data_IF_642785652654
#
_entry.id   IF_642785652654
#
_cell.length_a   1.000
_cell.length_b   1.000
_cell.length_c   1.000
_cell.angle_alpha   90.00
_cell.angle_beta   90.00
_cell.angle_gamma   90.00
#
_symmetry.space_group_name_H-M   'P 1'
#
loop_
_entity.id
_entity.type
_entity.pdbx_description
1 polymer ?
#
# COMPACT_ATOMS: atom_id res chain seq x y z
N UNK A 1 -18.82 -18.02 -19.57
CA UNK A 1 -19.31 -18.25 -18.41
C UNK A 1 -18.41 -19.16 -17.75
N UNK A 2 -17.81 -18.90 -16.56
CA UNK A 2 -16.97 -19.60 -15.31
C UNK A 2 -18.42 -20.86 -15.18
N UNK A 3 -17.84 -22.03 -16.27
CA UNK A 3 -18.52 -23.51 -15.83
C UNK A 3 -17.41 -23.77 -14.21
N UNK A 4 -18.85 -23.49 -12.90
CA UNK A 4 -18.44 -24.08 -11.77
C UNK A 4 -18.20 -25.41 -12.26
N UNK A 5 -17.25 -26.25 -12.77
CA UNK A 5 -16.92 -27.03 -12.53
C UNK A 5 -16.88 -28.05 -10.96
N UNK A 6 -18.41 -28.92 -11.10
CA UNK A 6 -17.93 -29.92 -9.40
C UNK A 6 -17.18 -30.80 -10.18
N UNK A 7 -15.71 -30.60 -9.41
CA UNK A 7 -14.57 -31.00 -10.17
C UNK A 7 -14.95 -32.93 -9.16
N UNK A 8 -14.94 -33.81 -9.18
CA UNK A 8 -14.56 -35.03 -9.03
C UNK A 8 -12.94 -35.05 -9.92
N UNK A 9 -12.34 -35.07 -8.66
CA UNK A 9 -10.16 -35.14 -9.41
C UNK A 9 -10.32 -36.60 -9.70
N UNK A 10 -10.07 -37.13 -10.90
CA UNK A 10 -9.08 -38.83 -11.12
C UNK A 10 -7.59 -38.10 -10.95
N UNK A 11 -6.73 -38.27 -10.16
CA UNK A 11 -5.51 -38.27 -9.62
C UNK A 11 -4.04 -37.94 -10.50
N UNK A 12 -4.22 -36.77 -9.65
CA UNK A 12 -3.14 -35.73 -9.83
C UNK A 12 -2.69 -35.35 -8.68
N UNK A 13 -2.91 -35.37 -7.79
CA UNK A 13 -2.58 -35.51 -6.00
C UNK A 13 -2.45 -36.49 -5.34
N UNK A 14 -0.95 -37.04 -4.99
CA UNK A 14 -0.24 -38.06 -4.96
C UNK A 14 -0.99 -38.38 -3.39
N UNK A 15 -1.46 -39.43 -3.13
CA UNK A 15 -2.25 -39.43 -2.07
C UNK A 15 -0.94 -39.38 -0.67
N UNK A 16 -1.33 -37.99 -0.14
CA UNK A 16 0.00 -37.98 0.87
C UNK A 16 -0.13 -36.61 1.39
N UNK A 17 -0.51 -35.85 0.80
CA UNK A 17 -1.54 -34.08 1.31
C UNK A 17 -1.84 -33.82 1.74
N UNK A 18 -3.38 -34.41 1.71
CA UNK A 18 -4.21 -33.73 2.61
C UNK A 18 -4.98 -35.35 3.63
N UNK A 19 -5.11 -35.17 4.72
CA UNK A 19 -6.08 -36.23 5.70
C UNK A 19 -7.59 -36.42 5.21
N UNK A 20 -8.04 -37.96 5.07
CA UNK A 20 -9.17 -38.28 4.54
C UNK A 20 -10.05 -37.50 5.75
N UNK A 21 -10.80 -36.23 5.12
CA UNK A 21 -11.73 -35.58 6.21
C UNK A 21 -11.28 -34.27 7.03
N UNK A 22 -9.88 -33.79 6.28
CA UNK A 22 -9.56 -32.08 6.92
C UNK A 22 -10.87 -30.96 6.05
N UNK A 23 -10.68 -30.08 7.31
CA UNK A 23 -11.55 -28.95 7.00
C UNK A 23 -10.33 -28.01 5.94
N UNK A 24 -9.17 -28.12 6.13
CA UNK A 24 -8.10 -27.19 5.79
C UNK A 24 -7.59 -28.12 4.21
N UNK A 25 -6.85 -27.44 2.97
CA UNK A 25 -6.22 -27.62 2.29
C UNK A 25 -4.53 -27.37 2.51
N UNK A 26 -3.83 -28.40 2.03
CA UNK A 26 -2.39 -27.96 2.19
C UNK A 26 -2.08 -27.27 1.39
N UNK A 27 -2.25 -27.15 -0.12
CA UNK A 27 -2.50 -26.22 -1.43
C UNK A 27 -3.31 -26.15 -2.25
N UNK A 28 -3.54 -25.29 -2.76
CA UNK A 28 -4.21 -25.48 -4.14
C UNK A 28 -3.59 -24.37 -5.33
N UNK A 29 -4.26 -24.64 -6.39
CA UNK A 29 -4.04 -23.99 -8.06
C UNK A 29 -5.41 -23.88 -8.27
N UNK A 30 -5.07 -22.74 -9.14
CA UNK A 30 -6.29 -22.19 -10.27
C UNK A 30 -5.84 -22.07 -11.57
N UNK A 31 -6.23 -22.66 -12.62
CA UNK A 31 -5.71 -22.58 -14.25
C UNK A 31 -7.05 -21.93 -14.56
N UNK A 32 -6.76 -21.44 -15.42
CA UNK A 32 -7.59 -20.95 -16.41
C UNK A 32 -7.29 -21.57 -18.05
N UNK A 33 -8.03 -22.54 -18.80
CA UNK A 33 -7.55 -23.00 -19.85
C UNK A 33 -8.28 -22.40 -21.07
N UNK A 34 -8.07 -22.85 -22.00
CA UNK A 34 -8.61 -22.26 -23.45
C UNK A 34 -9.77 -23.32 -23.41
N UNK A 35 -10.56 -23.47 -24.92
CA UNK A 35 -11.59 -24.44 -25.27
C UNK A 35 -10.84 -26.00 -25.56
N UNK A 36 -9.76 -25.85 -25.66
CA UNK A 36 -8.48 -27.27 -26.08
C UNK A 36 -8.12 -27.90 -24.71
N UNK A 37 -8.23 -27.22 -23.77
CA UNK A 37 -7.57 -27.67 -22.40
C UNK A 37 -6.08 -27.25 -22.50
N UNK A 38 -5.80 -26.32 -23.00
CA UNK A 38 -4.43 -25.62 -22.68
C UNK A 38 -4.38 -24.63 -21.76
N UNK A 39 -3.44 -24.62 -20.85
CA UNK A 39 -3.27 -23.49 -19.73
C UNK A 39 -2.97 -22.44 -20.64
N UNK A 40 -3.34 -21.15 -19.97
CA UNK A 40 -3.40 -19.56 -20.22
C UNK A 40 -3.08 -19.28 -18.63
N UNK A 41 -1.64 -19.03 -18.68
CA UNK A 41 -1.41 -18.14 -17.17
C UNK A 41 -2.10 -16.37 -17.32
N UNK A 42 -1.76 -16.17 -16.23
CA UNK A 42 -1.78 -14.67 -15.85
C UNK A 42 -2.93 -14.07 -15.85
N UNK A 43 -3.83 -14.92 -16.23
CA UNK A 43 -5.97 -14.55 -16.23
C UNK A 43 -6.17 -14.31 -14.37
N UNK A 44 -5.51 -14.95 -13.48
CA UNK A 44 -6.47 -15.04 -12.18
C UNK A 44 -5.88 -13.79 -11.25
N UNK A 45 -6.59 -13.40 -11.11
CA UNK A 45 -5.92 -12.03 -9.51
C UNK A 45 -7.26 -12.07 -8.53
N UNK A 46 -6.78 -11.58 -7.16
CA UNK A 46 -7.73 -10.91 -6.46
C UNK A 46 -7.00 -9.64 -6.31
N UNK A 47 -8.35 -9.16 -5.40
CA UNK A 47 -7.55 -7.46 -5.09
C UNK A 47 -7.28 -7.92 -3.14
N UNK A 48 -7.52 -8.89 -2.54
CA UNK A 48 -6.86 -9.32 -1.48
C UNK A 48 -6.73 -10.90 -1.68
N UNK A 49 -5.79 -11.52 -0.61
CA UNK A 49 -5.56 -12.93 -0.58
C UNK A 49 -6.02 -12.67 1.21
N UNK A 50 -7.15 -13.39 1.43
CA UNK A 50 -7.87 -14.42 2.94
C UNK A 50 -7.34 -15.26 3.01
N UNK A 51 -6.66 -15.69 4.22
CA UNK A 51 -6.52 -16.89 4.75
C UNK A 51 -7.06 -17.60 6.13
N UNK A 52 -7.47 -18.75 5.91
CA UNK A 52 -7.02 -19.09 7.90
C UNK A 52 -6.31 -20.54 7.25
N UNK A 53 -5.31 -20.69 8.25
CA UNK A 53 -4.65 -21.63 8.89
C UNK A 53 -5.39 -22.52 9.64
N UNK A 54 -6.25 -22.08 10.88
CA UNK A 54 -6.57 -22.65 11.59
C UNK A 54 -6.15 -22.94 13.36
N UNK A 55 -4.86 -22.33 13.38
CA UNK A 55 -3.82 -22.56 14.24
C UNK A 55 -2.55 -21.70 13.89
N UNK A 56 -1.63 -20.88 14.71
CA UNK A 56 -1.00 -20.11 14.89
C UNK A 56 0.22 -21.35 14.61
N UNK A 57 1.53 -20.82 14.20
CA UNK A 57 2.52 -21.09 13.49
C UNK A 57 2.73 -22.31 12.43
N UNK A 58 1.60 -21.82 11.27
CA UNK A 58 1.19 -22.38 10.45
C UNK A 58 1.37 -21.67 9.14
N UNK A 59 2.48 -21.59 8.43
CA UNK A 59 3.22 -20.84 7.75
C UNK A 59 2.60 -20.96 6.20
N UNK A 60 1.82 -19.63 5.63
CA UNK A 60 1.40 -19.40 4.27
C UNK A 60 3.01 -18.67 3.38
N UNK A 61 2.95 -19.60 2.32
CA UNK A 61 4.53 -19.61 1.40
C UNK A 61 3.89 -19.04 -0.04
N UNK A 62 2.85 -18.86 -0.30
CA UNK A 62 2.41 -18.53 -1.53
C UNK A 62 3.05 -17.14 -2.23
N UNK A 63 3.70 -17.27 -3.36
CA UNK A 63 4.09 -16.34 -3.89
C UNK A 63 2.90 -15.74 -5.28
N UNK A 64 2.89 -14.16 -5.03
CA UNK A 64 2.04 -13.41 -5.33
C UNK A 64 2.49 -12.73 -6.22
N UNK A 65 2.54 -11.93 -7.19
CA UNK A 65 2.49 -11.26 -9.19
C UNK A 65 1.68 -9.62 -8.48
N UNK A 66 2.39 -8.75 -7.66
CA UNK A 66 1.49 -7.45 -7.46
C UNK A 66 1.55 -6.54 -8.82
N UNK A 67 0.33 -6.38 -9.18
CA UNK A 67 0.66 -5.33 -10.54
C UNK A 67 -0.08 -4.14 -10.14
N UNK A 68 0.91 -3.04 -9.42
CA UNK A 68 0.28 -1.56 -9.29
C UNK A 68 -0.79 -0.61 -10.33
N UNK A 69 -1.16 0.25 -9.77
CA UNK A 69 -2.19 1.00 -10.82
C UNK A 69 -1.40 1.64 -11.83
N UNK A 70 -0.19 2.26 -11.20
CA UNK A 70 0.95 2.97 -12.35
C UNK A 70 1.47 1.57 -13.10
N UNK A 71 1.32 0.44 -13.02
CA UNK A 71 1.93 -0.47 -14.06
C UNK A 71 3.29 -1.57 -13.59
N UNK A 72 3.68 -1.00 -12.12
CA UNK A 72 4.83 -1.43 -11.61
C UNK A 72 4.49 -3.17 -11.48
N UNK A 73 5.16 -4.15 -11.42
CA UNK A 73 5.00 -5.22 -11.07
C UNK A 73 6.30 -5.59 -9.90
N UNK A 74 5.70 -6.33 -9.19
CA UNK A 74 6.00 -7.27 -7.74
C UNK A 74 5.87 -8.46 -7.66
N UNK A 75 6.99 -9.21 -7.82
CA UNK A 75 6.75 -10.57 -7.28
C UNK A 75 6.93 -10.25 -5.69
N UNK A 76 5.98 -10.99 -4.62
CA UNK A 76 5.58 -11.06 -3.31
C UNK A 76 5.98 -12.47 -2.95
N UNK A 77 6.88 -12.92 -2.62
CA UNK A 77 6.92 -14.01 -1.45
C UNK A 77 6.43 -14.13 -0.10
N UNK A 78 5.17 -14.66 0.32
CA UNK A 78 4.52 -14.33 1.75
C UNK A 78 5.51 -14.87 2.66
N UNK A 79 6.94 -15.62 2.29
CA UNK A 79 7.82 -16.30 3.26
C UNK A 79 7.31 -17.02 4.69
N UNK A 80 6.35 -17.57 4.70
CA UNK A 80 5.68 -18.39 5.85
C UNK A 80 4.95 -17.22 6.33
N UNK A 81 4.35 -16.03 6.01
CA UNK A 81 2.95 -15.06 6.73
C UNK A 81 2.27 -16.29 7.50
N UNK A 82 2.82 -16.02 9.16
CA UNK A 82 1.48 -16.71 10.15
C UNK A 82 0.10 -15.98 10.59
N UNK A 83 -0.87 -16.58 9.98
CA UNK A 83 -2.17 -15.74 10.09
C UNK A 83 -3.10 -16.64 10.49
N UNK A 84 -3.58 -16.62 11.73
CA UNK A 84 -4.79 -17.51 11.79
C UNK A 84 -6.10 -17.08 10.79
N UNK A 85 -6.14 -16.04 11.08
CA UNK A 85 -7.08 -14.99 10.53
C UNK A 85 -6.33 -14.01 9.51
N UNK A 86 -5.36 -14.58 8.82
CA UNK A 86 -5.09 -13.25 7.29
C UNK A 86 -5.68 -12.43 6.34
N UNK A 87 -5.38 -11.16 6.49
CA UNK A 87 -5.68 -11.06 5.00
C UNK A 87 -4.57 -9.92 4.99
N UNK A 88 -4.00 -10.31 3.62
CA UNK A 88 -3.04 -9.40 2.72
C UNK A 88 -3.70 -9.03 0.94
N UNK A 89 -3.10 -7.66 1.46
CA UNK A 89 -3.00 -6.54 -0.09
C UNK A 89 -2.35 -5.76 0.06
N UNK A 90 -2.46 -4.74 -1.16
CA UNK A 90 -1.70 -4.21 -1.36
C UNK A 90 -2.89 -2.50 -1.94
N UNK A 91 -2.07 -1.54 -1.65
CA UNK A 91 -2.72 -0.27 -1.93
C UNK A 91 -1.13 1.17 -2.31
N UNK A 92 -1.79 1.81 -2.73
CA UNK A 92 -1.07 3.25 -2.87
C UNK A 92 -0.64 3.96 -1.78
N UNK A 93 -1.45 3.93 -0.53
CA UNK A 93 -1.06 4.66 0.72
C UNK A 93 -1.12 4.53 1.47
N UNK A 94 -1.31 2.71 1.71
CA UNK A 94 -1.15 1.94 3.03
C UNK A 94 -1.84 2.96 4.50
N UNK A 95 -1.54 2.85 5.82
CA UNK A 95 -2.01 3.32 6.55
C UNK A 95 -1.68 4.95 6.40
N UNK A 96 -2.95 6.07 6.52
CA UNK A 96 -3.07 7.26 5.85
C UNK A 96 -3.13 8.33 7.55
N UNK A 97 -2.65 9.22 7.85
CA UNK A 97 -3.31 10.00 8.53
C UNK A 97 -4.59 10.36 7.97
N UNK A 98 -5.58 10.96 8.58
CA UNK A 98 -7.17 11.03 8.12
C UNK A 98 -7.34 12.43 7.44
N UNK A 99 -6.59 12.87 6.51
CA UNK A 99 -6.09 13.54 5.49
C UNK A 99 -5.44 12.44 4.35
N UNK A 100 -5.27 11.66 4.43
CA UNK A 100 -4.39 10.70 3.08
C UNK A 100 -3.10 10.89 2.72
N UNK A 101 -2.93 11.47 4.11
CA UNK A 101 -0.86 10.95 3.60
C UNK A 101 -0.97 9.95 4.02
N UNK A 102 -0.06 9.37 3.56
CA UNK A 102 0.68 7.72 3.61
C UNK A 102 1.66 8.31 5.03
N UNK A 103 1.61 6.84 6.43
CA UNK A 103 2.11 7.31 7.15
C UNK A 103 3.30 6.50 7.22
N UNK A 104 3.59 5.13 6.40
CA UNK A 104 5.16 4.69 6.08
C UNK A 104 5.43 3.64 7.10
N UNK A 105 4.21 2.88 7.77
CA UNK A 105 4.78 2.76 9.21
C UNK A 105 2.97 1.70 9.42
N UNK A 106 4.18 0.50 10.21
CA UNK A 106 2.91 -0.74 10.54
C UNK A 106 1.72 0.46 11.80
N UNK A 107 0.31 -0.05 11.93
CA UNK A 107 -0.44 0.79 12.97
C UNK A 107 -0.50 -0.57 13.92
N UNK A 108 -0.95 -0.42 15.45
CA UNK A 108 -0.83 -0.91 15.97
C UNK A 108 -2.89 -0.47 16.24
N UNK A 109 -3.71 -1.24 16.16
CA UNK A 109 -4.96 -1.48 16.17
C UNK A 109 -5.32 -1.48 17.73
N UNK A 110 -6.46 -0.76 18.07
CA UNK A 110 -7.36 -0.43 19.74
C UNK A 110 -8.37 -1.49 19.90
N UNK A 111 -8.45 -1.89 21.07
CA UNK A 111 -9.70 -2.59 21.20
C UNK A 111 -9.35 -4.00 21.33
N UNK A 112 -10.55 -4.57 21.89
CA UNK A 112 -10.33 -6.09 22.06
C UNK A 112 -11.65 -6.71 21.17
N UNK A 113 -11.43 -6.28 19.93
CA UNK A 113 -12.61 -7.25 18.88
C UNK A 113 -11.62 -8.03 18.88
N UNK A 114 -11.95 -8.83 17.63
CA UNK A 114 -11.40 -10.55 16.82
C UNK A 114 -10.02 -9.61 15.85
N UNK A 115 -10.46 -8.29 15.33
CA UNK A 115 -10.27 -7.56 14.54
C UNK A 115 -9.49 -6.19 15.23
N UNK A 116 -9.19 -5.54 16.58
CA UNK A 116 -9.23 -4.88 17.19
C UNK A 116 -9.90 -3.32 15.81
N UNK A 117 -9.33 -1.92 16.64
CA UNK A 117 -10.20 -0.76 15.72
C UNK A 117 -9.26 0.17 15.21
N UNK A 118 -9.36 0.59 13.98
CA UNK A 118 -8.32 1.44 13.89
C UNK A 118 -8.07 2.62 14.51
N UNK A 119 -7.22 2.63 15.39
CA UNK A 119 -6.60 4.48 16.03
C UNK A 119 -7.85 5.63 15.50
N UNK A 120 -8.01 6.44 16.22
CA UNK A 120 -8.52 8.13 15.76
C UNK A 120 -7.53 8.63 14.96
N UNK A 121 -8.07 9.03 14.15
CA UNK A 121 -7.67 9.82 12.72
C UNK A 121 -6.81 9.04 11.73
N UNK A 122 -6.49 7.81 12.07
CA UNK A 122 -5.97 6.80 11.08
C UNK A 122 -7.12 6.23 10.48
N UNK A 123 -6.94 6.15 9.01
CA UNK A 123 -7.38 5.23 8.34
C UNK A 123 -6.85 4.23 7.27
N UNK A 124 -7.12 3.40 6.79
CA UNK A 124 -6.86 2.86 5.71
C UNK A 124 -8.12 2.97 4.24
N UNK A 125 -7.03 2.74 2.91
CA UNK A 125 -7.86 2.28 1.39
C UNK A 125 -7.97 0.60 2.05
N UNK A 126 -9.12 -0.13 2.26
CA UNK A 126 -9.50 -1.42 1.77
C UNK A 126 -9.75 -1.93 0.73
N UNK A 127 -9.28 -3.01 -0.66
CA UNK A 127 -10.18 -3.42 -1.37
C UNK A 127 -11.49 -3.60 -1.45
N UNK A 128 -11.98 -3.52 -0.05
CA UNK A 128 -13.55 -3.74 0.40
C UNK A 128 -14.61 -2.35 -0.11
N UNK A 129 -15.29 -2.24 -1.40
CA UNK A 129 -15.95 -0.95 -1.37
C UNK A 129 -17.41 -1.94 -1.38
N UNK A 130 -17.79 -1.39 -0.03
CA UNK A 130 -19.38 -1.90 0.10
C UNK A 130 -20.23 -0.85 -0.91
N UNK A 131 -20.52 -2.10 -1.87
CA UNK A 131 -21.71 -1.71 -2.73
C UNK A 131 -20.98 -1.33 -4.09
N UNK A 132 -20.13 -2.18 -4.56
CA UNK A 132 -19.66 -2.33 -6.32
C UNK A 132 -19.46 -0.94 -6.50
N UNK A 133 -19.17 -0.10 -6.04
CA UNK A 133 -18.17 0.59 -6.02
C UNK A 133 -16.61 1.05 -6.08
N UNK A 134 -16.40 -0.22 -6.09
CA UNK A 134 -14.89 -0.89 -6.57
C UNK A 134 -14.68 0.22 -7.76
N UNK A 135 -13.75 0.83 -7.33
CA UNK A 135 -13.04 2.01 -8.56
C UNK A 135 -14.43 2.94 -9.49
N UNK A 136 -15.13 3.14 -8.77
CA UNK A 136 -15.32 5.17 -9.26
C UNK A 136 -15.05 5.42 -8.60
N UNK A 137 -13.74 5.70 -7.91
CA UNK A 137 -12.66 6.25 -7.27
C UNK A 137 -11.47 5.95 -8.58
N UNK A 138 -11.84 6.08 -10.18
CA UNK A 138 -10.88 6.33 -10.94
C UNK A 138 -10.51 7.90 -10.85
N UNK A 139 -10.82 9.14 -9.63
CA UNK A 139 -10.81 9.77 -9.30
C UNK A 139 -9.24 9.41 -9.07
N UNK A 140 -8.39 10.24 -9.66
CA UNK A 140 -6.89 10.60 -9.50
C UNK A 140 -7.12 11.37 -8.10
N UNK A 141 -8.33 12.37 -8.05
CA UNK A 141 -8.78 13.14 -7.07
C UNK A 141 -8.57 12.57 -5.97
N UNK A 142 -8.66 11.50 -5.10
CA UNK A 142 -8.47 10.55 -3.91
C UNK A 142 -7.84 9.66 -3.79
N UNK A 143 -7.80 8.58 -5.09
CA UNK A 143 -6.27 8.11 -4.78
C UNK A 143 -6.29 6.85 -3.94
N UNK A 144 -7.59 7.02 -3.23
CA UNK A 144 -8.46 4.99 -3.28
C UNK A 144 -8.41 3.99 -3.88
N UNK A 145 -7.13 3.59 -4.07
CA UNK A 145 -6.94 2.42 -5.39
C UNK A 145 -6.30 1.14 -4.51
N UNK A 146 -6.77 0.34 -4.37
CA UNK A 146 -6.24 -1.43 -4.77
C UNK A 146 -5.69 -1.20 -5.74
N UNK A 147 -4.32 -2.22 -5.37
CA UNK A 147 -3.58 -3.51 -6.47
C UNK A 147 -4.02 -4.79 -6.46
N UNK A 148 -3.76 -5.42 -7.61
CA UNK A 148 -4.46 -6.56 -8.28
C UNK A 148 -2.98 -7.55 -7.78
N UNK A 149 -3.69 -9.02 -7.15
CA UNK A 149 -2.53 -9.80 -6.76
C UNK A 149 -2.79 -11.11 -7.80
N UNK A 150 -1.89 -11.04 -8.20
CA UNK A 150 -2.17 -12.04 -9.57
C UNK A 150 -1.22 -13.79 -9.05
N UNK A 151 -1.40 -14.61 -9.12
CA UNK A 151 -1.18 -15.78 -8.84
C UNK A 151 -0.16 -16.64 -9.57
N UNK A 152 0.19 -15.95 -10.72
CA UNK A 152 1.21 -15.88 -12.10
C UNK A 152 1.46 -14.28 -12.67
N UNK A 153 2.58 -14.17 -13.18
CA UNK A 153 2.91 -13.10 -13.72
C UNK A 153 1.90 -12.33 -14.60
N UNK A 154 0.91 -11.58 -14.66
CA UNK A 154 -0.08 -10.81 -15.63
C UNK A 154 0.62 -11.24 -16.64
N UNK A 155 -0.67 -11.28 -18.06
CA UNK A 155 -0.12 -11.83 -19.80
C UNK A 155 -0.79 -10.48 -19.57
N UNK A 156 0.55 -10.41 -20.60
CA UNK A 156 0.61 -9.15 -21.70
C UNK A 156 -0.55 -8.67 -22.64
N UNK A 157 -1.21 -9.73 -22.89
CA UNK A 157 -2.53 -10.17 -23.64
C UNK A 157 -4.13 -9.31 -23.21
N UNK A 158 -3.79 -9.35 -21.44
CA UNK A 158 -5.12 -8.97 -20.94
C UNK A 158 -4.98 -7.62 -21.59
N UNK A 159 -6.44 -7.04 -21.44
CA UNK A 159 -6.99 -5.76 -21.99
C UNK A 159 -6.97 -4.88 -21.14
N UNK A 160 -6.73 -3.58 -20.91
CA UNK A 160 -6.16 -2.21 -20.05
C UNK A 160 -7.53 -2.17 -18.80
N UNK A 161 -8.99 -2.50 -19.42
CA UNK A 161 -9.42 -2.93 -18.47
C UNK A 161 -10.93 -3.92 -18.81
N UNK A 162 -11.95 -3.78 -18.19
CA UNK A 162 -13.28 -4.80 -18.48
C UNK A 162 -14.23 -4.78 -18.02
N UNK A 163 -15.42 -4.35 -18.46
CA UNK A 163 -16.71 -4.69 -17.85
C UNK A 163 -16.70 -6.14 -16.74
N UNK A 164 -16.62 -5.70 -15.39
CA UNK A 164 -16.94 -6.84 -14.29
C UNK A 164 -19.01 -6.65 -14.20
N UNK A 165 -19.21 -7.63 -13.82
CA UNK A 165 -20.77 -8.05 -13.35
C UNK A 165 -20.15 -7.18 -11.96
N UNK A 166 -20.77 -6.61 -10.98
CA UNK A 166 -20.86 -6.13 -10.01
C UNK A 166 -22.57 -7.20 -9.60
N UNK A 167 -21.88 -8.26 -8.54
CA UNK A 167 -22.95 -8.86 -8.35
C UNK A 167 -23.49 -8.40 -7.17
N UNK A 168 -24.53 -7.02 -7.51
CA UNK A 168 -25.75 -6.64 -6.69
C UNK A 168 -26.74 -7.80 -6.70
N UNK A 169 -26.45 -8.66 -5.77
CA UNK A 169 -27.65 -9.37 -4.77
C UNK A 169 -27.15 -8.72 -3.25
N UNK A 170 -27.93 -7.49 -3.32
CA UNK A 170 -28.61 -8.20 -1.73
C UNK A 170 -29.71 -9.15 -2.15
N UNK A 171 -29.96 -9.53 -1.36
CA UNK A 171 -30.52 -11.08 -1.25
C UNK A 171 -31.97 -11.05 -2.20
N UNK A 172 -32.41 -9.55 -2.45
CA UNK A 172 -33.69 -9.23 -2.72
C UNK A 172 -33.80 -9.50 -4.05
N UNK A 173 -32.45 -10.13 -5.18
CA UNK A 173 -32.47 -10.52 -6.47
C UNK A 173 -32.46 -9.07 -7.69
N UNK A 174 -32.28 -8.50 -7.27
CA UNK A 174 -31.79 -6.97 -7.95
C UNK A 174 -30.75 -7.63 -9.66
N UNK A 175 -31.00 -6.92 -11.14
CA UNK A 175 -30.06 -6.62 -11.45
C UNK A 175 -28.68 -6.61 -11.32
N UNK A 176 -27.87 -7.42 -11.94
CA UNK A 176 -26.50 -6.60 -11.59
C UNK A 176 -26.41 -5.64 -12.13
N UNK A 177 -25.14 -4.66 -11.54
CA UNK A 177 -24.91 -3.52 -11.56
C UNK A 177 -23.88 -3.97 -12.44
N UNK A 178 -23.34 -3.17 -13.90
CA UNK A 178 -21.77 -3.20 -14.61
C UNK A 178 -21.25 -2.38 -14.30
N UNK A 179 -19.69 -2.87 -13.78
CA UNK A 179 -18.68 -1.47 -13.50
C UNK A 179 -17.36 -1.91 -14.21
N UNK A 180 -16.83 -1.07 -14.70
CA UNK A 180 -15.54 -1.62 -15.45
C UNK A 180 -14.75 -1.49 -14.39
N UNK A 181 -13.65 -2.45 -14.61
CA UNK A 181 -12.54 -2.42 -13.55
C UNK A 181 -10.96 -2.46 -14.59
N UNK A 182 -9.78 -1.67 -14.17
CA UNK A 182 -8.77 -2.33 -15.01
C UNK A 182 -7.72 -3.47 -14.34
N UNK A 183 -7.34 -4.09 -14.97
CA UNK A 183 -6.50 -4.87 -15.37
C UNK A 183 -4.72 -4.97 -16.33
N UNK A 184 -4.70 -4.31 -16.81
CA UNK A 184 -3.32 -4.32 -17.01
C UNK A 184 -3.36 -2.90 -17.40
N UNK A 185 -1.81 -2.28 -16.24
CA UNK A 185 -0.93 -0.60 -16.62
C UNK A 185 -0.04 -1.06 -17.29
N UNK A 186 0.43 -0.10 -18.26
CA UNK A 186 1.58 0.42 -18.72
C UNK A 186 2.62 0.79 -17.55
N UNK A 187 3.99 0.53 -17.52
CA UNK A 187 4.72 0.89 -16.26
C UNK A 187 5.05 2.30 -16.95
N UNK A 188 5.05 3.52 -15.92
CA UNK A 188 5.97 4.72 -16.81
C UNK A 188 6.80 5.05 -15.74
N UNK A 189 7.75 5.60 -16.44
CA UNK A 189 8.72 6.56 -15.49
C UNK A 189 8.30 7.54 -14.76
N UNK A 190 8.64 7.71 -13.39
CA UNK A 190 8.11 8.38 -12.51
C UNK A 190 8.21 9.94 -13.32
N UNK A 191 7.74 10.59 -13.64
CA UNK A 191 7.86 11.96 -14.11
C UNK A 191 8.55 13.22 -13.19
N UNK A 192 8.88 13.63 -14.16
CA UNK A 192 10.12 14.88 -13.42
C UNK A 192 9.41 16.18 -13.21
N UNK A 193 9.16 16.36 -11.56
CA UNK A 193 8.36 17.77 -11.47
C UNK A 193 8.93 18.91 -12.10
N UNK A 194 8.69 19.71 -12.25
CA UNK A 194 8.72 21.09 -12.73
C UNK A 194 8.22 22.22 -11.99
N UNK A 195 8.73 23.48 -12.25
CA UNK A 195 8.02 24.37 -11.93
C UNK A 195 8.18 24.61 -10.11
N UNK A 196 9.57 23.86 -9.69
CA UNK A 196 9.38 24.31 -8.03
C UNK A 196 9.30 25.67 -7.49
N UNK A 197 8.90 25.94 -6.40
CA UNK A 197 8.70 27.34 -5.90
C UNK A 197 8.69 27.39 -4.65
N UNK A 198 8.80 27.90 -3.45
CA UNK A 198 8.49 28.17 -2.34
C UNK A 198 8.49 29.36 -2.21
N UNK A 199 6.81 29.63 -0.95
CA UNK A 199 6.47 30.87 -0.59
C UNK A 199 6.69 30.92 0.80
N UNK A 200 7.05 31.49 1.77
CA UNK A 200 6.67 31.63 3.31
C UNK A 200 4.94 31.84 3.09
N UNK A 201 4.38 31.77 4.61
CA UNK A 201 3.38 31.92 4.57
C UNK A 201 2.32 33.48 4.76
N UNK A 202 3.51 34.22 4.45
CA UNK A 202 3.30 35.43 4.23
C UNK A 202 2.99 35.89 2.92
N UNK A 203 3.93 34.99 2.07
CA UNK A 203 3.69 35.62 0.40
C UNK A 203 5.00 35.50 -0.14
N UNK A 204 5.98 35.66 0.91
CA UNK A 204 7.49 35.99 0.31
C UNK A 204 8.28 34.91 -0.32
N UNK A 205 8.73 35.10 -1.35
CA UNK A 205 9.51 34.36 -2.13
C UNK A 205 10.88 33.36 -1.33
N UNK A 206 10.90 32.11 -1.67
CA UNK A 206 12.20 31.62 -0.78
C UNK A 206 12.56 31.94 0.66
N UNK A 207 11.85 32.15 1.25
CA UNK A 207 11.76 32.72 2.76
C UNK A 207 10.61 32.58 3.61
N UNK A 208 10.95 31.99 4.75
CA UNK A 208 9.91 31.77 6.33
C UNK A 208 9.61 32.50 7.52
N UNK A 209 9.03 32.94 7.81
CA UNK A 209 9.56 33.38 9.37
C UNK A 209 9.40 32.71 10.03
N UNK A 210 10.24 32.43 11.57
CA UNK A 210 10.09 31.85 12.25
C UNK A 210 9.50 30.85 12.92
N UNK A 211 9.34 29.64 12.56
CA UNK A 211 7.69 29.11 13.00
C UNK A 211 6.47 28.94 12.24
N UNK A 212 6.77 29.69 11.07
CA UNK A 212 5.23 30.40 10.27
C UNK A 212 5.52 29.49 9.01
N UNK A 213 6.36 28.67 8.64
CA UNK A 213 6.56 27.56 7.47
C UNK A 213 6.42 28.50 5.78
N UNK A 214 5.71 28.00 4.99
CA UNK A 214 4.99 28.01 3.73
C UNK A 214 4.22 27.01 2.92
N UNK A 215 4.35 27.27 1.66
CA UNK A 215 3.89 26.86 0.92
C UNK A 215 4.68 26.40 -0.33
N UNK A 216 5.19 24.90 -0.74
CA UNK A 216 5.54 24.13 -1.96
C UNK A 216 4.82 24.06 -2.93
N UNK A 217 5.21 24.85 -4.26
CA UNK A 217 4.52 24.93 -5.10
C UNK A 217 5.02 23.55 -6.64
N UNK A 218 4.58 22.97 -7.08
CA UNK A 218 5.50 22.40 -8.07
C UNK A 218 4.48 21.60 -8.96
N UNK A 219 4.76 21.30 -10.01
CA UNK A 219 3.98 20.89 -11.65
C UNK A 219 4.34 19.23 -11.78
N UNK A 220 3.26 18.55 -11.88
CA UNK A 220 3.64 17.17 -12.32
C UNK A 220 3.22 17.02 -14.08
N UNK A 221 4.01 17.19 -14.77
CA UNK A 221 3.33 16.48 -16.07
C UNK A 221 2.03 15.52 -16.41
N UNK A 222 1.52 15.69 -17.05
CA UNK A 222 0.02 14.79 -17.25
C UNK A 222 1.28 13.16 -17.91
N UNK A 223 1.43 12.67 -17.01
CA UNK A 223 1.52 10.78 -17.62
C UNK A 223 0.42 9.69 -17.63
N UNK A 224 -0.63 10.51 -17.26
CA UNK A 224 -1.68 9.05 -17.27
C UNK A 224 -2.02 8.16 -15.54
N UNK A 225 -0.85 8.62 -14.91
CA UNK A 225 -0.66 7.81 -13.52
C UNK A 225 -0.87 8.55 -12.76
N UNK A 226 -0.90 7.67 -11.29
CA UNK A 226 -0.69 7.93 -10.39
C UNK A 226 0.83 8.53 -9.80
N UNK A 227 0.92 9.38 -9.32
CA UNK A 227 2.33 9.75 -8.87
C UNK A 227 2.40 10.01 -7.41
N UNK A 228 2.83 9.31 -6.82
CA UNK A 228 3.67 10.60 -4.93
C UNK A 228 4.60 11.13 -5.25
N UNK A 229 4.83 11.91 -4.31
CA UNK A 229 5.67 12.55 -3.77
C UNK A 229 6.19 12.70 -2.70
N UNK A 230 7.75 12.78 -2.59
CA UNK A 230 8.39 13.31 -1.07
C UNK A 230 9.14 14.73 -1.45
N UNK A 231 8.60 15.69 -0.51
CA UNK A 231 9.50 17.18 -0.62
C UNK A 231 10.58 16.42 0.89
N UNK A 232 12.06 16.89 0.94
CA UNK A 232 13.03 16.72 1.40
C UNK A 232 13.32 18.22 2.02
N UNK A 233 13.34 18.32 3.15
CA UNK A 233 13.94 19.69 3.62
C UNK A 233 15.05 19.55 4.62
N UNK A 234 16.18 19.64 3.66
CA UNK A 234 17.69 19.10 4.18
C UNK A 234 18.34 20.35 4.94
N UNK A 235 18.09 20.51 6.27
CA UNK A 235 18.93 21.20 6.93
C UNK A 235 20.21 20.73 7.30
N UNK A 236 20.90 22.41 7.20
CA UNK A 236 22.51 22.14 7.74
C UNK A 236 22.57 21.53 8.89
N UNK A 237 23.44 20.28 9.50
CA UNK A 237 23.87 19.62 10.44
C UNK A 237 24.57 20.67 11.14
N UNK A 238 25.28 21.50 11.34
CA UNK A 238 25.27 22.40 11.80
C UNK A 238 24.28 23.50 12.82
N UNK A 239 23.22 23.54 12.45
CA UNK A 239 22.20 24.30 12.92
C UNK A 239 21.36 23.36 13.64
N UNK A 240 21.57 21.95 14.05
CA UNK A 240 20.73 20.89 15.13
C UNK A 240 19.81 20.86 14.83
N UNK A 241 18.65 21.18 13.59
CA UNK A 241 17.50 20.33 13.36
C UNK A 241 18.01 19.60 12.57
N UNK A 242 16.52 18.55 12.56
CA UNK A 242 16.46 17.31 11.69
C UNK A 242 15.64 17.37 10.67
N UNK A 243 16.29 16.79 9.55
CA UNK A 243 15.72 16.91 8.34
C UNK A 243 13.88 16.68 8.15
N UNK A 244 13.45 17.63 7.34
CA UNK A 244 11.96 16.90 7.30
C UNK A 244 11.41 16.66 6.17
N UNK A 245 11.01 15.20 6.16
CA UNK A 245 10.18 14.65 4.99
C UNK A 245 8.29 15.39 4.88
N UNK A 246 8.10 15.80 3.83
CA UNK A 246 6.75 15.44 3.68
C UNK A 246 6.72 14.71 2.28
N UNK A 247 5.67 13.83 2.40
CA UNK A 247 5.27 12.95 1.29
C UNK A 247 3.20 12.97 1.36
N UNK A 248 3.20 12.89 0.38
CA UNK A 248 2.07 12.77 -0.42
C UNK A 248 1.63 12.17 -1.68
N UNK A 249 0.64 12.23 -2.05
CA UNK A 249 0.66 11.99 -3.44
C UNK A 249 0.33 13.33 -4.58
N UNK A 250 0.70 13.39 -5.65
CA UNK A 250 0.41 14.29 -6.32
C UNK A 250 -0.67 14.32 -7.78
N UNK A 251 -1.29 15.17 -7.91
CA UNK A 251 -2.01 15.99 -8.74
C UNK A 251 -1.46 16.63 -10.10
N UNK A 252 -2.03 15.64 -11.74
CA UNK A 252 -1.41 16.07 -12.39
C UNK A 252 -1.44 17.44 -12.81
N UNK A 253 -1.02 18.28 -12.80
CA UNK A 253 -0.46 19.97 -13.00
C UNK A 253 -0.04 20.70 -11.36
N UNK A 254 -0.72 21.21 -11.70
CA UNK A 254 -0.10 22.37 -9.89
C UNK A 254 -0.17 21.76 -9.10
N UNK A 255 0.13 21.20 -8.04
CA UNK A 255 0.38 21.03 -6.65
C UNK A 255 0.67 21.85 -5.61
N UNK A 256 0.37 22.18 -4.54
CA UNK A 256 0.31 22.77 -3.46
C UNK A 256 0.79 22.21 -2.44
N UNK A 257 1.72 22.09 -1.50
CA UNK A 257 2.10 21.32 -0.23
C UNK A 257 2.53 22.16 0.93
N UNK A 258 1.57 22.27 2.17
CA UNK A 258 1.74 23.44 2.82
C UNK A 258 2.73 22.62 4.16
N UNK A 259 3.80 23.59 4.83
CA UNK A 259 5.18 23.15 5.52
C UNK A 259 4.94 24.25 7.03
N UNK A 260 4.60 23.76 7.90
CA UNK A 260 4.39 24.48 8.72
C UNK A 260 5.26 24.87 10.01
N UNK A 261 6.54 25.08 9.74
CA UNK A 261 7.86 25.83 9.95
C UNK A 261 8.24 24.84 10.66
N UNK A 262 7.98 23.57 11.10
CA UNK A 262 8.87 22.62 12.20
C UNK A 262 10.09 21.72 11.30
N UNK A 263 11.03 21.13 12.12
CA UNK A 263 11.86 20.33 11.49
C UNK A 263 11.01 18.92 11.77
N UNK A 264 11.99 17.91 11.19
CA UNK A 264 11.56 16.59 11.72
C UNK A 264 11.29 15.78 12.34
N UNK A 265 11.67 16.87 13.74
CA UNK A 265 11.56 16.55 15.21
C UNK A 265 10.21 16.97 16.17
N UNK A 266 9.86 18.02 15.19
CA UNK A 266 8.59 18.76 16.06
C UNK A 266 9.09 20.17 16.75
N UNK A 267 10.47 20.39 16.56
CA UNK A 267 10.94 21.70 16.71
C UNK A 267 10.57 22.77 16.38
N UNK A 268 10.72 23.73 16.36
CA UNK A 268 10.14 25.31 15.54
C UNK A 268 11.74 25.78 14.63
N UNK A 269 12.11 25.64 13.61
CA UNK A 269 12.71 26.05 12.64
C UNK A 269 12.73 27.58 12.91
N UNK A 270 14.25 27.96 13.54
CA UNK A 270 14.52 29.35 13.68
C UNK A 270 15.58 29.70 12.70
N UNK A 271 16.03 31.65 13.25
CA UNK A 271 17.07 31.73 12.29
C UNK A 271 18.27 31.33 12.47
N UNK A 272 18.59 30.21 13.06
CA UNK A 272 19.97 29.73 13.03
C UNK A 272 19.94 28.76 12.44
N UNK A 273 19.08 28.04 11.49
CA UNK A 273 19.23 27.55 10.43
C UNK A 273 19.49 27.92 9.04
N UNK A 274 19.78 29.33 8.67
CA UNK A 274 20.23 29.93 8.25
C UNK A 274 19.64 29.45 6.04
N UNK A 275 20.33 28.97 5.68
CA UNK A 275 19.92 28.72 3.92
C UNK A 275 20.21 27.23 4.14
N UNK A 276 18.84 26.60 3.53
CA UNK A 276 18.90 24.69 3.66
C UNK A 276 17.97 24.59 2.15
N UNK A 277 18.38 23.38 1.87
CA UNK A 277 18.53 22.85 0.62
C UNK A 277 16.77 22.02 0.66
N UNK A 278 15.83 22.24 -0.52
CA UNK A 278 14.80 21.88 -0.70
C UNK A 278 14.64 20.76 -1.67
N UNK A 279 14.34 19.47 -1.50
CA UNK A 279 14.17 18.90 -2.61
C UNK A 279 12.58 18.19 -3.20
N UNK A 280 12.09 17.63 -4.56
CA UNK A 280 11.11 17.58 -4.18
C UNK A 280 11.27 16.49 -5.58
N UNK A 281 10.98 14.84 -5.11
CA UNK A 281 10.97 13.64 -5.75
C UNK A 281 9.63 13.47 -6.00
N UNK A 282 9.68 12.80 -7.35
CA UNK A 282 8.19 12.10 -7.48
C UNK A 282 8.39 10.68 -7.68
N UNK A 283 7.17 10.03 -7.39
CA UNK A 283 8.05 7.95 -7.58
C UNK A 283 7.01 7.85 -8.34
N UNK A 284 6.95 6.76 -9.02
CA UNK A 284 5.93 5.65 -9.64
C UNK A 284 6.49 4.24 -8.92
N UNK A 285 5.46 3.33 -8.94
CA UNK A 285 5.70 2.55 -8.34
C UNK A 285 5.75 2.09 -7.02
N UNK A 286 5.35 3.37 -6.22
CA UNK A 286 4.79 3.32 -4.95
C UNK A 286 4.01 1.94 -4.30
N UNK A 287 4.32 1.18 -3.68
CA UNK A 287 3.45 0.09 -3.17
C UNK A 287 3.41 -0.15 -1.19
N UNK A 288 1.72 -0.29 -0.96
CA UNK A 288 2.42 -0.36 0.28
C UNK A 288 1.64 -1.82 0.73
N UNK A 289 1.95 -2.51 1.39
CA UNK A 289 1.52 -4.03 2.00
C UNK A 289 0.73 -4.19 3.48
N UNK A 290 -0.43 -3.88 2.98
CA UNK A 290 -0.70 -4.11 4.30
C UNK A 290 -1.62 -5.60 4.73
N UNK A 291 -1.52 -5.88 6.08
CA UNK A 291 -1.22 -7.18 6.62
C UNK A 291 -2.73 -6.70 7.78
N UNK A 292 -3.42 -7.83 7.99
CA UNK A 292 -4.37 -7.83 9.12
C UNK A 292 -4.57 -9.13 9.75
N UNK A 293 -4.67 -9.39 10.65
CA UNK A 293 -4.60 -10.35 12.03
C UNK A 293 -2.92 -11.33 11.12
N UNK A 294 -1.77 -10.66 11.38
CA UNK A 294 -0.81 -11.34 11.17
C UNK A 294 -0.12 -11.73 12.63
N UNK A 295 -0.08 -13.01 13.42
CA UNK A 295 0.62 -13.15 14.63
C UNK A 295 2.18 -13.16 14.64
N UNK A 296 2.57 -14.17 13.52
CA UNK A 296 3.96 -14.73 13.95
C UNK A 296 5.23 -14.34 12.62
N UNK A 297 4.78 -12.88 11.94
CA UNK A 297 5.27 -13.42 10.35
C UNK A 297 6.59 -12.68 10.78
N UNK A 298 7.60 -13.43 11.33
CA UNK A 298 8.67 -13.23 11.62
C UNK A 298 9.83 -13.26 10.54
N UNK A 299 9.68 -13.58 9.52
CA UNK A 299 10.02 -13.66 8.23
C UNK A 299 9.81 -12.44 7.21
N UNK A 300 8.90 -11.74 7.85
CA UNK A 300 8.60 -10.37 6.50
C UNK A 300 8.21 -11.12 5.64
N UNK A 301 7.99 -10.40 3.66
CA UNK A 301 8.01 -10.42 2.87
C UNK A 301 9.39 -10.13 1.80
N UNK A 302 9.60 -11.31 1.24
CA UNK A 302 10.51 -11.23 0.07
C UNK A 302 9.89 -11.03 -1.09
N UNK A 303 10.46 -9.46 -2.22
CA UNK A 303 9.66 -8.67 -2.57
C UNK A 303 10.79 -8.45 -3.51
N UNK A 304 10.00 -8.58 -4.79
CA UNK A 304 11.23 -7.89 -6.23
C UNK A 304 10.46 -6.91 -7.56
N UNK A 305 10.75 -6.50 -7.48
CA UNK A 305 10.13 -5.11 -8.89
C UNK A 305 10.70 -6.20 -9.91
N UNK A 306 9.71 -6.94 -10.48
CA UNK A 306 10.14 -7.00 -11.95
C UNK A 306 10.46 -5.68 -13.33
N UNK A 307 9.81 -4.86 -12.98
CA UNK A 307 10.30 -4.07 -14.43
C UNK A 307 11.48 -4.11 -15.04
N UNK A 308 11.66 -3.37 -15.98
CA UNK A 308 13.21 -3.10 -16.36
C UNK A 308 13.91 -2.08 -15.55
N UNK A 309 15.35 -2.17 -15.18
CA UNK A 309 15.98 -0.86 -14.60
C UNK A 309 15.94 -0.17 -15.09
N UNK A 310 15.67 0.69 -14.25
CA UNK A 310 16.02 2.44 -14.96
C UNK A 310 17.37 2.73 -15.08
N UNK A 311 17.44 3.83 -15.66
CA UNK A 311 19.05 4.33 -15.61
C UNK A 311 19.94 4.72 -14.35
N UNK A 312 21.17 3.73 -14.45
CA UNK A 312 21.67 3.86 -12.90
C UNK A 312 21.44 3.14 -12.09
N UNK A 313 20.28 2.43 -12.15
CA UNK A 313 19.55 0.91 -11.09
C UNK A 313 20.81 0.06 -11.70
N UNK A 314 20.51 -1.19 -10.47
CA UNK A 314 21.56 -2.36 -10.06
C UNK A 314 20.09 -3.64 -9.76
N UNK A 315 21.24 -4.57 -10.35
CA UNK A 315 19.86 -5.29 -10.02
C UNK A 315 19.42 -5.69 -8.43
N UNK A 316 20.10 -4.88 -7.56
CA UNK A 316 20.11 -5.19 -6.43
C UNK A 316 19.15 -4.26 -6.23
N UNK A 317 18.64 -2.99 -6.73
CA UNK A 317 17.83 -2.15 -5.98
C UNK A 317 16.53 -2.60 -6.42
N UNK A 318 15.99 -3.84 -7.21
CA UNK A 318 15.21 -4.71 -7.50
C UNK A 318 14.40 -5.39 -5.87
N UNK A 319 15.14 -5.01 -5.40
CA UNK A 319 14.83 -5.66 -3.77
C UNK A 319 14.59 -4.62 -2.47
N UNK A 320 15.59 -3.46 -3.39
CA UNK A 320 15.45 -2.71 -1.87
C UNK A 320 14.12 -1.94 -1.63
N UNK A 321 13.93 -2.19 0.06
CA UNK A 321 12.63 -1.55 0.66
C UNK A 321 12.92 -0.87 1.54
N UNK A 322 12.17 0.49 2.19
CA UNK A 322 12.08 1.19 2.82
C UNK A 322 11.21 1.01 3.56
N UNK A 323 11.55 1.27 4.96
CA UNK A 323 10.63 1.00 5.88
C UNK A 323 10.76 2.53 7.03
N UNK A 324 9.90 2.69 7.78
CA UNK A 324 9.92 3.18 9.02
C UNK A 324 9.51 2.83 10.29
N UNK A 325 9.80 1.97 11.17
CA UNK A 325 9.51 1.63 12.06
C UNK A 325 9.59 2.20 13.81
N UNK A 326 9.96 3.53 13.62
CA UNK A 326 10.11 4.46 14.43
C UNK A 326 8.74 4.24 15.72
N UNK A 327 9.29 4.18 17.00
CA UNK A 327 8.63 4.25 17.92
C UNK A 327 9.02 5.35 18.73
N UNK A 328 7.85 6.46 18.92
CA UNK A 328 7.94 7.74 19.52
C UNK A 328 6.86 7.68 20.53
N UNK A 329 6.50 7.19 21.17
CA UNK A 329 5.50 7.14 22.77
C UNK A 329 6.89 7.64 23.43
N UNK A 330 6.12 8.73 24.17
CA UNK A 330 7.03 8.82 25.38
C UNK A 330 6.22 9.49 26.33
N UNK A 331 5.25 8.70 26.68
CA UNK A 331 4.71 8.37 27.67
C UNK A 331 2.90 9.51 27.78
N UNK A 332 2.41 9.75 28.68
CA UNK A 332 1.70 10.38 28.91
C UNK A 332 -0.65 10.15 28.60
N UNK A 333 -0.20 9.02 29.09
CA UNK A 333 -1.54 8.47 28.53
C UNK A 333 -2.03 8.32 27.29
N UNK A 334 -3.41 7.61 26.83
CA UNK A 334 -3.84 7.01 25.87
C UNK A 334 -4.09 8.70 24.42
N UNK A 335 -4.00 9.72 25.13
CA UNK A 335 -4.46 10.98 23.98
C UNK A 335 -3.03 11.23 23.66
N UNK A 336 -1.72 10.81 23.67
CA UNK A 336 -0.30 10.56 23.80
C UNK A 336 0.11 9.26 22.93
N UNK A 337 -0.67 8.65 22.87
CA UNK A 337 -0.30 7.02 22.37
C UNK A 337 0.24 7.56 20.74
N UNK A 338 1.22 7.01 20.63
CA UNK A 338 1.84 6.91 19.19
C UNK A 338 1.46 4.82 19.28
N UNK A 339 0.57 5.13 17.62
CA UNK A 339 0.09 3.60 17.48
C UNK A 339 0.94 2.44 16.74
N UNK A 340 2.65 3.27 16.14
CA UNK A 340 3.41 2.36 15.60
C UNK A 340 3.54 1.10 16.79
N UNK A 341 4.00 -0.03 15.80
CA UNK A 341 4.50 -1.25 16.26
C UNK A 341 6.00 -0.88 16.66
N UNK A 342 6.49 -1.02 17.75
CA UNK A 342 7.93 -0.77 18.12
C UNK A 342 8.82 -1.80 17.32
N UNK A 343 10.17 -1.30 17.47
CA UNK A 343 11.08 -2.07 17.18
C UNK A 343 12.28 -2.63 18.40
N UNK A 344 12.96 -3.62 18.76
CA UNK A 344 13.51 -4.18 19.08
C UNK A 344 14.00 -3.76 20.78
N UNK A 345 12.89 -5.12 21.83
CA UNK A 345 13.35 -4.86 23.20
C UNK A 345 12.13 -3.99 23.87
N UNK A 346 11.08 -3.92 23.38
CA UNK A 346 9.71 -3.42 23.92
C UNK A 346 8.91 -4.16 24.40
N UNK A 347 8.13 -4.36 25.66
CA UNK A 347 7.20 -4.81 26.12
C UNK A 347 5.83 -3.96 26.55
N UNK A 348 5.32 -3.24 25.45
CA UNK A 348 3.90 -2.72 25.34
C UNK A 348 2.93 -3.28 25.99
N UNK A 349 2.60 -2.33 27.31
CA UNK A 349 1.27 -2.81 27.85
C UNK A 349 0.25 -2.43 26.97
N UNK A 350 -0.73 -3.15 27.02
CA UNK A 350 -1.62 -2.80 25.98
C UNK A 350 -2.97 -1.99 26.23
N UNK A 351 -3.71 -1.21 25.71
CA UNK A 351 -4.93 -0.37 25.80
C UNK A 351 -5.94 -1.68 25.89
N UNK A 352 -6.87 -0.47 26.59
CA UNK A 352 -8.03 -1.21 27.22
C UNK A 352 -9.33 0.51 27.86
N UNK A 353 -9.97 0.50 27.51
CA UNK A 353 -11.55 -0.05 26.89
C UNK A 353 -12.05 0.48 25.69
N UNK A 354 -12.53 0.37 24.70
CA UNK A 354 -14.06 0.80 24.51
C UNK A 354 -15.14 0.60 25.11
N UNK A 355 -16.11 1.78 25.13
CA UNK A 355 -17.21 1.39 25.96
C UNK A 355 -18.35 0.80 25.10
#
# INVERSE_FOLDING_TARGET
MPRQNNFNWPSAFASGFQANNGTYVSAWDVTVADAGDNSIPGRVYTNYFANTTGRNEAPVNSTLYVLSFDGALYRVDLNGLDGFTSIFFANVEGFRNGGQTPLYRSIQFTGGGVFGNLPPNIDIHTPEVWRGLEDQDTGLENLDIAHKLFFNTPAADLPLDVDVPIAYTDFSGGPAIINTTWLLQTYALPPQPTDFKFFGVEGTPNQAGVGLGGYFSFNIPNTGQVTSFKLTLDFPLASGFTDRVIAGTAQIGNNTVFWDGLDGSGNVVDTTVGTFDIEIEANNGEIHFPVFDAETNTNGFEIERLNPLLPGETAADRHRVYYDDSYNYTGGGLANFDYSLCADNETPNAPTAAV
#
